data_IF_047798567296
#
_entry.id   IF_047798567296
#
_cell.length_a   1.000
_cell.length_b   1.000
_cell.length_c   1.000
_cell.angle_alpha   90.00
_cell.angle_beta   90.00
_cell.angle_gamma   90.00
#
_symmetry.space_group_name_H-M   'P 1'
#
loop_
_entity.id
_entity.type
_entity.pdbx_description
1 polymer ?
#
# COMPACT_ATOMS: atom_id res chain seq x y z
N UNK A 1 22.94 1.83 6.86
CA UNK A 1 23.67 2.47 7.46
C UNK A 1 24.26 1.55 8.43
N UNK A 2 24.12 0.31 9.30
CA UNK A 2 24.32 -0.16 10.37
C UNK A 2 25.63 -1.14 9.43
N UNK A 3 25.08 -2.19 8.39
CA UNK A 3 26.03 -2.45 7.65
C UNK A 3 27.02 -1.81 6.89
N UNK A 4 26.93 -0.97 6.40
CA UNK A 4 27.89 0.05 5.53
C UNK A 4 28.69 0.92 6.98
N UNK A 5 28.56 1.18 8.57
CA UNK A 5 29.28 1.75 9.12
C UNK A 5 30.08 0.79 9.84
N UNK A 6 29.81 -0.74 9.73
CA UNK A 6 30.36 -1.81 10.31
C UNK A 6 31.57 -2.38 9.38
N UNK A 7 30.93 -2.31 7.62
CA UNK A 7 31.81 -2.58 6.98
C UNK A 7 32.54 -2.27 6.51
N UNK A 8 32.56 -1.14 6.23
CA UNK A 8 33.09 0.53 5.52
C UNK A 8 32.66 0.47 3.92
N UNK A 9 32.25 -0.84 3.24
CA UNK A 9 31.60 -0.80 2.39
C UNK A 9 30.19 0.24 1.90
N UNK A 10 29.91 0.27 0.81
CA UNK A 10 28.19 1.13 -0.05
C UNK A 10 27.41 -0.23 0.46
N UNK A 11 26.06 -0.11 0.88
CA UNK A 11 25.28 -1.21 1.07
C UNK A 11 25.08 -2.14 -0.49
N UNK A 12 24.65 -1.31 -1.37
CA UNK A 12 24.44 -2.27 -2.92
C UNK A 12 25.82 -2.82 -3.13
N UNK A 13 27.05 -2.35 -2.84
CA UNK A 13 28.51 -3.51 -2.82
C UNK A 13 28.67 -4.26 -1.95
N UNK A 14 27.95 -4.37 -0.63
CA UNK A 14 28.58 -5.77 0.49
C UNK A 14 27.31 -6.17 -0.04
N UNK A 15 26.02 -6.19 -0.39
CA UNK A 15 24.66 -7.30 -0.54
C UNK A 15 25.42 -7.88 -1.88
N UNK A 16 25.70 -6.72 -3.14
CA UNK A 16 26.06 -8.02 -4.28
C UNK A 16 27.36 -8.73 -4.14
N UNK A 17 28.35 -8.47 -2.82
CA UNK A 17 29.55 -9.42 -2.88
C UNK A 17 29.53 -10.65 -1.86
N UNK A 18 28.31 -10.36 -1.06
CA UNK A 18 28.39 -11.15 0.49
C UNK A 18 26.73 -12.08 0.29
N UNK A 19 25.82 -11.61 -1.08
CA UNK A 19 25.05 -12.18 -0.76
C UNK A 19 24.20 -12.75 -2.71
N UNK A 20 24.30 -11.86 -3.31
CA UNK A 20 24.20 -12.01 -4.85
C UNK A 20 24.75 -12.60 -5.52
N UNK A 21 26.26 -12.36 -5.84
CA UNK A 21 27.19 -13.14 -6.23
C UNK A 21 27.84 -14.48 -5.59
N UNK A 22 27.35 -15.05 -4.34
CA UNK A 22 27.66 -16.29 -3.47
C UNK A 22 26.04 -17.24 -4.46
N UNK A 23 24.72 -16.36 -4.61
CA UNK A 23 23.91 -17.51 -5.00
C UNK A 23 23.50 -17.42 -6.00
N UNK A 24 24.32 -16.33 -7.13
CA UNK A 24 24.03 -16.62 -8.53
C UNK A 24 23.16 -15.63 -8.18
N UNK A 25 22.81 -14.54 -8.04
CA UNK A 25 21.37 -13.73 -7.70
C UNK A 25 21.79 -12.86 -9.75
N UNK A 26 22.23 -12.97 -10.32
CA UNK A 26 22.73 -11.89 -11.18
C UNK A 26 21.78 -11.22 -12.32
N UNK A 27 20.54 -11.30 -11.90
CA UNK A 27 19.43 -10.58 -12.14
C UNK A 27 18.80 -9.79 -11.35
N UNK A 28 19.46 -9.35 -10.16
CA UNK A 28 18.85 -8.91 -8.77
C UNK A 28 19.96 -7.48 -8.73
N UNK A 29 19.06 -6.37 -8.48
CA UNK A 29 19.34 -5.22 -8.46
C UNK A 29 18.99 -4.31 -7.17
N UNK A 30 20.02 -3.16 -7.26
CA UNK A 30 19.55 -1.97 -6.44
C UNK A 30 19.35 -0.72 -6.70
N UNK A 31 19.43 -0.55 -8.08
CA UNK A 31 19.57 0.49 -8.81
C UNK A 31 17.75 0.13 -9.81
N UNK A 32 16.96 1.34 -9.95
CA UNK A 32 15.81 0.50 -11.23
C UNK A 32 15.82 0.93 -12.47
N UNK A 33 17.18 1.89 -12.57
CA UNK A 33 17.05 1.96 -13.93
C UNK A 33 18.27 1.33 -14.70
N UNK A 34 19.00 0.45 -13.67
CA UNK A 34 19.90 -0.71 -13.84
C UNK A 34 19.01 -1.44 -14.40
N UNK A 35 17.89 -1.55 -13.52
CA UNK A 35 16.86 -2.89 -13.65
C UNK A 35 15.96 -2.85 -14.60
N UNK A 36 15.40 -1.52 -15.40
CA UNK A 36 14.95 -1.71 -16.12
C UNK A 36 15.37 -1.74 -17.55
N UNK A 37 16.96 -1.37 -18.03
CA UNK A 37 17.80 -1.50 -19.29
C UNK A 37 18.23 -3.26 -19.02
N UNK A 38 17.43 -4.15 -18.10
CA UNK A 38 17.41 -5.46 -17.87
C UNK A 38 15.92 -5.74 -17.94
N UNK A 39 15.08 -5.05 -18.28
CA UNK A 39 13.64 -6.14 -18.44
C UNK A 39 12.56 -5.79 -17.26
N UNK A 40 12.97 -4.81 -16.12
CA UNK A 40 11.83 -4.27 -14.54
C UNK A 40 10.63 -4.73 -15.67
N UNK A 41 9.88 -5.15 -15.02
CA UNK A 41 8.19 -4.96 -15.09
C UNK A 41 7.71 -3.67 -15.49
N UNK A 42 7.00 -3.14 -16.22
CA UNK A 42 5.75 -2.00 -15.81
C UNK A 42 5.11 -2.40 -14.64
N UNK A 43 5.01 -1.75 -13.30
CA UNK A 43 4.11 -1.83 -12.08
C UNK A 43 3.14 -1.10 -12.63
N UNK A 44 1.91 -1.66 -11.42
CA UNK A 44 0.54 -1.56 -11.96
C UNK A 44 0.03 -1.01 -10.74
N UNK A 45 -1.01 0.02 -10.34
CA UNK A 45 -1.85 0.43 -9.47
C UNK A 45 -3.43 0.25 -10.05
N UNK A 46 -4.69 0.92 -8.82
CA UNK A 46 -5.74 1.21 -9.45
C UNK A 46 -6.19 2.21 -9.25
N UNK A 47 -7.36 2.49 -10.23
CA UNK A 47 -8.00 3.88 -10.14
C UNK A 47 -9.54 3.31 -10.42
N UNK A 48 -10.38 3.11 -9.32
CA UNK A 48 -11.61 2.65 -9.36
C UNK A 48 -11.76 1.14 -9.76
N UNK A 49 -10.89 0.31 -9.69
CA UNK A 49 -10.83 -0.78 -10.03
C UNK A 49 -10.27 -0.83 -11.09
N UNK A 50 -9.68 -0.11 -12.06
CA UNK A 50 -9.46 -0.69 -13.30
C UNK A 50 -7.66 -0.16 -13.20
N UNK A 51 -6.76 -1.17 -13.53
CA UNK A 51 -5.85 -1.26 -13.61
C UNK A 51 -4.79 -0.31 -14.33
N UNK A 52 -4.26 0.53 -13.77
CA UNK A 52 -3.66 1.63 -14.69
C UNK A 52 -1.89 1.42 -14.26
N UNK A 53 -1.11 1.59 -15.37
CA UNK A 53 0.26 1.96 -15.09
C UNK A 53 0.74 2.89 -14.26
N UNK A 54 2.02 2.63 -13.49
CA UNK A 54 1.97 3.54 -12.31
C UNK A 54 3.53 3.22 -12.58
N UNK A 55 4.51 4.19 -12.43
CA UNK A 55 6.16 4.06 -12.38
C UNK A 55 6.15 3.44 -10.80
N UNK A 56 6.72 2.61 -10.14
CA UNK A 56 7.45 2.32 -8.77
C UNK A 56 8.16 3.52 -8.70
N UNK A 57 8.04 4.62 -7.19
CA UNK A 57 8.87 5.82 -6.83
C UNK A 57 10.27 4.55 -6.32
N UNK A 58 11.37 5.51 -6.41
CA UNK A 58 12.32 5.23 -5.72
C UNK A 58 13.23 5.68 -4.66
N UNK A 59 13.46 4.85 -3.40
CA UNK A 59 13.99 5.68 -2.49
C UNK A 59 15.53 4.88 -1.93
N UNK A 60 16.52 5.33 -2.75
CA UNK A 60 17.54 5.18 -2.43
C UNK A 60 18.17 4.54 -0.67
N UNK A 61 17.38 5.46 0.21
CA UNK A 61 17.24 5.17 1.85
C UNK A 61 16.46 4.23 2.07
N UNK A 62 15.91 3.35 1.17
CA UNK A 62 14.70 2.36 1.62
C UNK A 62 15.39 0.92 1.06
N UNK A 63 16.61 0.90 0.40
CA UNK A 63 17.07 0.08 -0.18
C UNK A 63 16.89 -1.57 0.82
N UNK A 64 17.91 -1.17 1.81
CA UNK A 64 17.77 -2.21 3.14
C UNK A 64 16.25 -2.81 3.22
N UNK A 65 15.09 -2.00 3.49
CA UNK A 65 13.98 -2.25 4.02
C UNK A 65 13.01 -3.08 2.73
N UNK A 66 12.69 -2.93 1.17
CA UNK A 66 12.03 -2.89 0.78
C UNK A 66 12.14 -2.80 -0.93
N UNK A 67 13.25 -2.11 -1.89
CA UNK A 67 13.83 -1.69 -2.76
C UNK A 67 15.15 -2.28 -3.74
N UNK A 68 14.75 -3.75 -3.18
CA UNK A 68 15.51 -4.53 -4.08
C UNK A 68 14.76 -4.86 -4.96
N UNK A 69 15.55 -5.16 -6.53
CA UNK A 69 14.59 -5.56 -7.13
C UNK A 69 15.39 -6.95 -7.99
N UNK A 70 14.55 -8.09 -8.10
CA UNK A 70 14.79 -9.20 -8.56
C UNK A 70 13.63 -10.16 -9.25
N UNK A 71 14.59 -11.16 -9.88
CA UNK A 71 13.74 -12.13 -10.50
C UNK A 71 12.97 -13.21 -9.56
N UNK A 72 11.67 -13.73 -9.91
CA UNK A 72 11.70 -15.09 -9.03
C UNK A 72 12.73 -16.41 -9.16
N UNK A 73 13.52 -16.30 -10.46
CA UNK A 73 14.48 -17.66 -10.30
C UNK A 73 15.53 -17.20 -9.21
N UNK A 74 16.14 -15.74 -9.44
CA UNK A 74 17.35 -15.53 -8.51
C UNK A 74 16.16 -15.47 -7.00
N UNK A 75 15.50 -15.34 -6.88
CA UNK A 75 14.88 -15.42 -5.19
C UNK A 75 14.43 -16.90 -5.24
N UNK A 76 14.11 -17.83 -6.18
CA UNK A 76 14.43 -18.81 -5.18
C UNK A 76 15.98 -19.96 -5.27
N UNK A 77 17.01 -18.88 -5.89
CA UNK A 77 18.31 -19.48 -5.38
C UNK A 77 18.62 -18.79 -3.75
N UNK A 78 17.45 -17.88 -3.63
CA UNK A 78 18.04 -16.81 -2.24
C UNK A 78 17.23 -18.03 -1.46
N UNK A 79 15.81 -18.29 -1.74
CA UNK A 79 14.82 -19.54 -0.89
C UNK A 79 16.06 -20.56 -0.33
N UNK A 80 16.66 -21.01 -1.83
CA UNK A 80 17.27 -22.50 -1.40
C UNK A 80 18.26 -22.77 -0.19
N UNK A 81 19.16 -21.34 -0.48
CA UNK A 81 19.91 -21.10 0.48
C UNK A 81 19.57 -20.80 1.77
N UNK A 82 18.21 -20.35 2.10
CA UNK A 82 17.46 -20.33 3.26
C UNK A 82 17.46 -21.37 3.85
N UNK A 83 16.48 -21.99 3.11
CA UNK A 83 15.87 -23.46 3.49
C UNK A 83 16.94 -24.48 3.74
N UNK A 84 18.75 -24.51 3.01
CA UNK A 84 19.22 -25.18 2.83
C UNK A 84 20.65 -25.08 4.09
N UNK A 85 20.03 -24.70 5.48
CA UNK A 85 21.29 -23.92 6.49
C UNK A 85 22.00 -22.70 5.90
N UNK A 86 21.80 -21.86 5.16
CA UNK A 86 22.81 -20.92 4.26
C UNK A 86 23.50 -21.64 3.53
N UNK A 87 23.19 -22.49 2.95
CA UNK A 87 23.86 -23.12 1.64
C UNK A 87 23.32 -23.49 0.44
N UNK A 88 23.81 -22.32 -0.72
CA UNK A 88 23.66 -22.37 -2.02
C UNK A 88 25.20 -23.41 -2.74
N UNK A 89 24.35 -24.47 -3.13
CA UNK A 89 25.33 -25.47 -3.87
C UNK A 89 26.92 -25.67 -2.70
N UNK A 90 27.44 -25.32 -3.32
CA UNK A 90 29.44 -25.09 -2.37
C UNK A 90 29.53 -23.99 -1.45
N UNK A 91 28.53 -22.74 -1.86
CA UNK A 91 28.43 -21.69 -0.98
C UNK A 91 27.82 -21.53 0.44
N UNK A 92 28.33 -21.29 1.40
CA UNK A 92 27.78 -21.24 2.37
C UNK A 92 27.63 -19.03 2.75
N UNK A 93 26.75 -18.74 2.99
CA UNK A 93 26.35 -17.26 3.44
C UNK A 93 26.45 -17.06 4.87
N UNK A 94 26.30 -18.33 6.12
CA UNK A 94 26.64 -18.03 7.17
C UNK A 94 26.84 -19.14 8.12
N UNK A 95 27.51 -19.12 8.90
CA UNK A 95 26.92 -20.45 9.86
C UNK A 95 26.35 -21.22 10.45
N UNK A 96 26.33 -22.26 10.57
CA UNK A 96 24.80 -22.80 10.94
C UNK A 96 24.41 -21.95 12.55
N UNK A 97 25.13 -21.57 13.31
CA UNK A 97 24.94 -20.74 14.50
C UNK A 97 24.14 -19.58 14.25
N UNK A 98 24.25 -18.77 12.69
CA UNK A 98 23.56 -17.62 12.24
C UNK A 98 22.70 -17.84 11.77
N UNK A 99 22.43 -18.88 11.00
CA UNK A 99 21.18 -19.10 10.65
C UNK A 99 20.43 -19.68 11.80
N UNK A 100 20.76 -20.49 12.14
CA UNK A 100 19.49 -20.75 13.81
C UNK A 100 19.31 -19.13 14.32
N UNK A 101 20.50 -18.38 14.63
CA UNK A 101 19.84 -16.84 14.81
C UNK A 101 18.87 -16.02 14.03
N UNK A 102 19.09 -16.63 12.46
CA UNK A 102 18.10 -16.05 11.57
C UNK A 102 17.15 -16.22 11.71
N UNK A 103 15.84 -16.75 11.86
CA UNK A 103 15.26 -17.62 12.04
C UNK A 103 14.70 -17.54 13.66
N UNK A 104 15.41 -17.45 14.68
CA UNK A 104 14.93 -17.22 15.94
C UNK A 104 13.98 -16.18 16.03
N UNK A 105 12.83 -16.38 16.03
CA UNK A 105 11.60 -15.48 16.06
C UNK A 105 11.50 -15.51 17.68
N UNK A 106 10.97 -14.08 17.71
CA UNK A 106 10.21 -13.49 18.81
C UNK A 106 9.01 -13.25 18.92
N UNK A 107 7.82 -13.82 19.26
CA UNK A 107 6.04 -13.37 18.88
C UNK A 107 5.80 -13.54 17.13
N UNK A 108 6.34 -14.22 16.70
CA UNK A 108 6.11 -14.74 15.52
C UNK A 108 6.79 -14.17 14.37
N UNK A 109 7.93 -12.78 14.60
CA UNK A 109 8.94 -12.42 13.98
C UNK A 109 10.40 -12.45 14.40
N UNK A 110 11.08 -12.96 13.10
CA UNK A 110 12.81 -13.13 13.62
C UNK A 110 13.73 -12.20 12.86
N UNK A 111 14.91 -11.97 12.78
CA UNK A 111 15.56 -11.37 11.50
C UNK A 111 15.22 -11.25 10.32
N UNK A 112 14.07 -10.17 9.90
CA UNK A 112 13.74 -10.28 8.90
C UNK A 112 12.47 -11.53 8.12
N UNK A 113 11.83 -12.17 9.10
CA UNK A 113 10.70 -13.03 8.53
C UNK A 113 10.18 -13.48 9.50
N UNK A 114 8.75 -13.43 9.18
CA UNK A 114 7.76 -14.54 9.87
C UNK A 114 7.86 -15.93 10.04
N UNK A 115 7.62 -16.52 11.32
CA UNK A 115 8.23 -18.17 11.45
C UNK A 115 7.34 -18.66 12.17
N UNK A 116 6.30 -19.18 11.24
CA UNK A 116 5.13 -19.79 12.23
C UNK A 116 5.59 -21.57 11.78
N UNK A 117 4.28 -22.49 12.33
CA UNK A 117 4.32 -23.88 12.40
C UNK A 117 4.87 -24.30 11.41
N UNK A 118 5.84 -24.55 10.98
CA UNK A 118 5.98 -25.18 9.57
C UNK A 118 6.15 -24.29 7.69
N UNK A 119 6.57 -23.24 8.50
CA UNK A 119 6.40 -22.15 7.24
C UNK A 119 7.28 -21.15 8.08
N UNK A 120 7.99 -20.63 6.96
CA UNK A 120 8.71 -19.32 7.19
C UNK A 120 8.77 -18.63 5.80
N UNK A 121 8.15 -17.18 5.94
CA UNK A 121 8.08 -16.36 5.13
C UNK A 121 8.25 -15.15 5.39
N UNK A 122 8.59 -14.42 3.88
CA UNK A 122 8.14 -12.44 4.19
C UNK A 122 7.45 -12.50 2.78
N UNK A 123 6.40 -11.27 3.26
CA UNK A 123 5.85 -10.66 2.16
C UNK A 123 6.60 -9.08 1.67
N UNK A 124 6.34 -8.87 0.74
CA UNK A 124 6.65 -7.24 -0.02
C UNK A 124 5.61 -6.70 -0.66
N UNK A 125 5.23 -5.36 -0.22
CA UNK A 125 4.30 -4.50 -0.52
C UNK A 125 4.58 -3.21 -0.30
N UNK A 126 5.33 -2.78 -2.21
CA UNK A 126 5.41 -1.70 -2.29
C UNK A 126 3.92 -0.75 -3.32
N UNK A 127 4.07 0.48 -3.45
CA UNK A 127 2.91 0.91 -4.41
C UNK A 127 2.23 0.08 -5.71
N UNK A 128 3.46 -0.62 -6.18
CA UNK A 128 2.95 -0.92 -7.65
C UNK A 128 3.78 -2.49 -7.66
N UNK A 129 4.15 -2.84 -6.55
CA UNK A 129 4.01 -4.41 -6.42
C UNK A 129 4.17 -5.16 -5.31
N UNK A 130 3.38 -6.70 -5.06
CA UNK A 130 3.18 -7.38 -4.14
C UNK A 130 4.26 -8.46 -4.25
N UNK A 131 4.95 -9.15 -3.08
CA UNK A 131 5.81 -10.53 -3.71
C UNK A 131 5.15 -11.42 -2.33
N UNK A 132 6.03 -12.45 -2.50
CA UNK A 132 5.82 -13.73 -1.13
C UNK A 132 7.11 -14.37 -1.74
N UNK A 133 7.76 -14.55 -0.42
CA UNK A 133 8.82 -15.67 -0.31
C UNK A 133 8.47 -16.34 1.00
N UNK A 134 8.04 -17.82 0.98
CA UNK A 134 7.55 -18.66 1.00
C UNK A 134 8.14 -19.52 1.73
N UNK A 135 9.21 -20.42 3.18
CA UNK A 135 9.93 -21.67 2.63
C UNK A 135 9.04 -22.84 3.55
N UNK A 136 9.00 -24.13 3.32
CA UNK A 136 8.51 -25.07 3.69
C UNK A 136 9.41 -26.12 4.60
N UNK A 137 10.29 -25.97 4.85
CA UNK A 137 11.49 -27.08 5.19
C UNK A 137 11.43 -28.26 5.72
N UNK A 138 9.97 -28.79 6.02
CA UNK A 138 9.69 -29.92 6.10
C UNK A 138 9.21 -30.62 5.22
N UNK A 139 9.00 -30.05 3.68
CA UNK A 139 8.64 -30.63 2.48
C UNK A 139 9.54 -30.58 1.50
N UNK A 140 11.52 -29.58 1.75
CA UNK A 140 12.07 -29.31 1.17
C UNK A 140 11.68 -28.52 -0.44
N UNK A 141 10.77 -27.38 -0.05
CA UNK A 141 9.94 -26.70 -1.10
C UNK A 141 10.08 -25.18 -0.41
N UNK A 142 10.27 -24.49 -1.69
CA UNK A 142 10.03 -22.66 -1.62
C UNK A 142 8.94 -22.34 -2.31
N UNK A 143 8.04 -20.85 -1.91
CA UNK A 143 7.23 -20.58 -3.28
C UNK A 143 7.10 -19.20 -3.35
N UNK A 144 7.86 -18.74 -4.06
CA UNK A 144 8.40 -17.10 -4.73
C UNK A 144 7.13 -16.80 -6.13
N UNK A 145 6.72 -16.01 -5.41
CA UNK A 145 5.48 -15.09 -6.30
C UNK A 145 5.63 -13.94 -6.07
N UNK A 146 5.88 -13.37 -7.36
CA UNK A 146 5.95 -11.58 -7.52
C UNK A 146 4.60 -11.28 -8.81
N UNK A 147 4.24 -10.23 -8.11
CA UNK A 147 3.07 -9.56 -8.81
C UNK A 147 3.30 -8.04 -8.88
N UNK A 148 2.93 -8.00 -10.42
CA UNK A 148 3.25 -6.21 -10.75
C UNK A 148 2.04 -5.45 -10.20
N UNK A 149 1.38 -5.42 -9.47
CA UNK A 149 0.07 -4.66 -8.71
C UNK A 149 0.15 -4.29 -7.88
N UNK A 150 -0.13 -3.18 -7.09
CA UNK A 150 -0.14 -2.43 -5.62
C UNK A 150 -1.09 -1.61 -5.70
N UNK A 151 -1.53 -1.79 -4.66
CA UNK A 151 -2.35 -0.95 -4.56
C UNK A 151 -2.89 -1.18 -3.09
N UNK A 152 -3.87 -0.18 -2.21
CA UNK A 152 -4.65 -1.11 -1.04
C UNK A 152 -5.34 -2.10 -0.53
N UNK A 153 -6.15 -2.10 -1.63
CA UNK A 153 -7.40 -3.57 -1.50
C UNK A 153 -6.40 -4.67 -2.10
N UNK A 154 -5.73 -4.70 -3.10
CA UNK A 154 -4.63 -5.22 -3.67
C UNK A 154 -4.14 -6.09 -2.54
N UNK A 155 -3.48 -5.52 -1.98
CA UNK A 155 -2.09 -5.84 -0.57
C UNK A 155 -3.09 -6.83 0.27
N UNK A 156 -4.39 -6.49 0.18
CA UNK A 156 -4.84 -7.36 1.60
C UNK A 156 -6.06 -8.37 0.87
N UNK A 157 -6.48 -8.16 -0.21
CA UNK A 157 -7.42 -8.91 -0.81
C UNK A 157 -6.91 -9.55 -1.63
N UNK A 158 -6.90 -9.42 -3.28
CA UNK A 158 -6.20 -9.87 -4.40
C UNK A 158 -4.61 -10.68 -4.29
N UNK A 159 -4.28 -9.90 -3.72
CA UNK A 159 -2.72 -10.86 -3.33
C UNK A 159 -2.97 -11.96 -2.56
N UNK A 160 -3.14 -11.76 -1.42
CA UNK A 160 -3.44 -13.44 -0.63
C UNK A 160 -4.33 -13.80 -1.68
N UNK A 161 -5.44 -13.42 -2.10
CA UNK A 161 -6.40 -14.99 -2.91
C UNK A 161 -5.16 -15.47 -3.33
N UNK A 162 -4.55 -14.90 -4.48
CA UNK A 162 -3.83 -15.74 -5.58
C UNK A 162 -2.83 -16.30 -4.89
N UNK A 163 -1.96 -16.04 -3.83
CA UNK A 163 -1.10 -16.90 -3.25
C UNK A 163 -1.46 -18.04 -2.38
N UNK A 164 -2.62 -18.08 -1.78
CA UNK A 164 -3.04 -19.14 -1.26
C UNK A 164 -4.21 -20.07 -2.76
N UNK A 165 -4.36 -19.43 -3.47
CA UNK A 165 -4.62 -19.75 -4.36
C UNK A 165 -3.10 -20.95 -5.33
N UNK A 166 -2.17 -20.40 -5.56
CA UNK A 166 -0.81 -20.84 -5.97
C UNK A 166 -0.37 -21.97 -4.86
N UNK A 167 -0.36 -21.52 -3.58
CA UNK A 167 0.06 -22.26 -1.93
C UNK A 167 -0.64 -24.05 -2.26
N UNK A 168 -2.22 -23.52 -2.45
CA UNK A 168 -2.81 -24.76 -2.77
C UNK A 168 -2.60 -25.59 -3.47
N UNK A 169 -2.65 -25.42 -4.46
CA UNK A 169 -1.82 -26.09 -5.87
C UNK A 169 -0.31 -26.70 -5.87
N UNK A 170 0.21 -26.00 -5.41
CA UNK A 170 1.85 -26.58 -4.76
C UNK A 170 2.02 -27.54 -3.93
N UNK A 171 0.76 -27.28 -2.37
CA UNK A 171 0.92 -28.09 -2.07
C UNK A 171 0.04 -29.44 -2.20
N UNK A 172 -0.74 -29.38 -3.60
CA UNK A 172 -1.29 -30.78 -3.30
C UNK A 172 -2.91 -30.48 -3.08
N UNK A 173 -3.35 -29.33 -2.37
CA UNK A 173 -4.48 -29.31 -2.11
C UNK A 173 -5.65 -28.74 -3.43
N UNK A 174 -6.83 -28.69 -3.10
CA UNK A 174 -7.95 -27.94 -4.19
C UNK A 174 -7.94 -26.52 -3.29
N UNK A 175 -7.57 -25.70 -4.92
CA UNK A 175 -7.39 -24.30 -4.78
C UNK A 175 -9.13 -23.73 -4.10
N UNK A 176 -9.13 -22.39 -3.03
CA UNK A 176 -10.69 -21.97 -3.37
C UNK A 176 -11.07 -21.42 -4.21
N UNK A 177 -12.53 -21.65 -4.20
CA UNK A 177 -13.18 -21.05 -5.47
C UNK A 177 -12.82 -19.87 -5.86
N UNK A 178 -13.41 -19.29 -7.05
CA UNK A 178 -12.81 -17.85 -7.49
C UNK A 178 -14.34 -17.14 -6.99
N UNK A 179 -15.13 -17.78 -7.01
CA UNK A 179 -16.30 -17.33 -6.36
C UNK A 179 -16.52 -16.97 -4.91
N UNK A 180 -15.39 -17.37 -4.05
CA UNK A 180 -15.43 -17.12 -2.47
C UNK A 180 -14.21 -16.00 -2.60
N UNK A 181 -14.93 -15.21 -1.95
CA UNK A 181 -13.85 -13.68 -1.39
C UNK A 181 -14.41 -12.40 -2.43
N UNK A 182 -13.40 -11.54 -2.74
CA UNK A 182 -14.08 -10.07 -2.87
C UNK A 182 -12.99 -9.46 -4.24
N UNK A 183 -14.02 -8.90 -5.38
CA UNK A 183 -13.26 -8.23 -6.26
C UNK A 183 -13.10 -7.41 -5.95
N UNK A 184 -11.78 -6.94 -5.98
CA UNK A 184 -10.80 -5.34 -6.01
C UNK A 184 -11.48 -4.72 -6.82
N UNK A 185 -11.78 -5.16 -8.47
CA UNK A 185 -12.45 -4.17 -9.23
C UNK A 185 -13.95 -3.99 -9.18
N UNK A 186 -14.99 -4.47 -8.50
CA UNK A 186 -16.11 -4.44 -7.91
C UNK A 186 -16.13 -3.55 -6.94
N UNK A 187 -15.04 -3.85 -5.96
CA UNK A 187 -14.80 -2.84 -5.13
C UNK A 187 -14.37 -0.62 -5.35
N UNK A 188 -13.49 -1.10 -6.71
CA UNK A 188 -13.40 -0.30 -6.96
C UNK A 188 -14.44 0.58 -7.91
N UNK A 189 -15.25 0.01 -8.81
CA UNK A 189 -16.39 0.40 -9.28
C UNK A 189 -17.88 0.92 -8.29
N UNK A 190 -17.93 -0.18 -7.23
CA UNK A 190 -18.94 0.51 -6.13
C UNK A 190 -18.56 2.26 -5.60
N UNK A 191 -17.00 2.14 -5.31
CA UNK A 191 -16.41 3.17 -4.89
C UNK A 191 -16.51 4.51 -6.11
N UNK A 192 -16.44 3.62 -7.65
CA UNK A 192 -16.50 4.88 -8.39
C UNK A 192 -18.16 5.59 -8.51
N UNK A 193 -19.21 4.45 -8.21
CA UNK A 193 -20.27 5.02 -8.29
C UNK A 193 -20.96 5.66 -6.89
N UNK A 194 -20.45 5.45 -5.86
CA UNK A 194 -20.28 6.25 -4.84
C UNK A 194 -19.96 7.58 -5.12
N UNK A 195 -18.76 8.28 -5.61
CA UNK A 195 -18.04 9.47 -5.46
C UNK A 195 -18.79 10.10 -6.38
N UNK A 196 -18.85 9.31 -7.68
CA UNK A 196 -20.22 9.88 -8.99
C UNK A 196 -21.25 10.40 -8.31
N UNK A 197 -21.72 9.53 -7.11
CA UNK A 197 -23.35 10.17 -6.67
C UNK A 197 -22.81 11.36 -5.60
N UNK A 198 -22.39 10.83 -4.98
CA UNK A 198 -22.27 12.07 -3.81
C UNK A 198 -21.40 13.82 -4.82
N UNK A 199 -20.84 13.18 -6.18
CA UNK A 199 -20.42 14.22 -6.95
C UNK A 199 -21.94 15.14 -7.53
N UNK A 200 -22.40 14.40 -8.29
CA UNK A 200 -23.69 14.96 -8.07
C UNK A 200 -24.70 14.98 -7.43
N UNK A 201 -24.69 14.72 -6.08
CA UNK A 201 -25.68 14.99 -5.21
C UNK A 201 -25.12 16.69 -4.21
N UNK A 202 -23.59 16.75 -4.83
CA UNK A 202 -22.67 17.93 -4.26
C UNK A 202 -23.37 19.03 -5.55
N UNK A 203 -23.04 18.57 -6.60
CA UNK A 203 -23.45 19.64 -7.93
C UNK A 203 -24.83 20.23 -7.91
N UNK A 204 -25.59 19.00 -7.38
CA UNK A 204 -27.39 19.59 -7.15
C UNK A 204 -27.53 20.90 -5.91
N UNK A 205 -26.80 20.42 -4.91
CA UNK A 205 -26.60 21.07 -3.60
C UNK A 205 -26.15 22.68 -4.46
N UNK A 206 -24.89 22.67 -4.53
CA UNK A 206 -24.54 23.93 -5.26
C UNK A 206 -25.28 24.82 -6.28
N UNK A 207 -25.68 24.22 -6.91
CA UNK A 207 -27.09 24.80 -8.21
C UNK A 207 -28.22 25.36 -7.02
N UNK A 208 -28.85 24.10 -6.10
CA UNK A 208 -29.98 24.84 -4.95
C UNK A 208 -29.44 25.85 -4.55
N UNK A 209 -28.38 26.67 -4.16
CA UNK A 209 -27.88 27.32 -3.46
C UNK A 209 -29.00 28.51 -3.79
N UNK A 210 -29.40 28.73 -4.54
CA UNK A 210 -30.00 30.43 -4.94
C UNK A 210 -31.52 30.44 -3.97
N UNK A 211 -32.12 29.11 -3.84
CA UNK A 211 -32.91 28.58 -3.19
C UNK A 211 -32.65 28.61 -1.82
N UNK A 212 -31.54 28.61 -1.37
CA UNK A 212 -31.10 28.34 0.05
C UNK A 212 -31.20 30.21 0.42
N UNK A 213 -30.79 31.04 -0.46
CA UNK A 213 -30.75 32.59 0.04
C UNK A 213 -32.48 32.89 0.34
N UNK A 214 -33.62 32.05 -0.52
CA UNK A 214 -34.55 32.76 -0.49
C UNK A 214 -35.98 31.70 0.89
N UNK A 215 -34.98 30.84 0.91
CA UNK A 215 -35.69 29.90 2.01
C UNK A 215 -35.05 30.70 3.56
N UNK A 216 -33.63 31.25 3.82
CA UNK A 216 -32.80 31.45 4.44
C UNK A 216 -33.71 32.93 5.09
N UNK A 217 -34.32 33.76 4.39
CA UNK A 217 -35.33 34.74 5.01
C UNK A 217 -35.91 34.82 5.71
N UNK A 218 -36.86 33.40 5.68
CA UNK A 218 -37.93 33.24 6.89
C UNK A 218 -37.05 32.01 7.93
N UNK A 219 -35.91 32.30 8.36
CA UNK A 219 -35.17 30.88 9.37
C UNK A 219 -35.21 32.54 10.38
N UNK A 220 -34.88 31.85 11.35
CA UNK A 220 -34.33 32.88 12.65
C UNK A 220 -32.83 32.68 12.59
N UNK A 221 -32.29 33.94 13.39
CA UNK A 221 -30.50 33.71 13.06
C UNK A 221 -30.04 33.11 13.69
N UNK A 222 -30.59 31.73 14.65
CA UNK A 222 -30.06 30.65 15.51
C UNK A 222 -29.86 29.55 14.11
N UNK A 223 -30.59 29.33 13.29
CA UNK A 223 -31.09 28.25 12.68
C UNK A 223 -30.13 28.79 10.94
N UNK A 224 -29.75 29.93 10.58
CA UNK A 224 -28.99 30.35 9.46
C UNK A 224 -27.98 30.01 9.87
N UNK A 225 -27.00 30.35 11.48
CA UNK A 225 -26.14 30.57 11.94
C UNK A 225 -25.58 28.97 11.79
N UNK A 226 -26.83 28.29 12.41
CA UNK A 226 -26.11 26.33 13.08
C UNK A 226 -26.18 25.78 11.22
N UNK A 227 -26.99 25.85 10.22
CA UNK A 227 -27.00 25.43 8.79
C UNK A 227 -25.48 25.60 8.10
N UNK A 228 -25.09 27.32 8.72
CA UNK A 228 -23.88 27.34 8.17
C UNK A 228 -22.59 26.66 8.67
N UNK A 229 -22.70 26.50 9.73
CA UNK A 229 -21.75 26.06 10.56
C UNK A 229 -21.72 24.17 10.44
N UNK A 230 -23.36 23.67 10.06
CA UNK A 230 -22.88 22.51 9.82
C UNK A 230 -22.13 21.60 8.38
N UNK A 231 -22.07 23.11 7.50
CA UNK A 231 -21.23 22.74 6.30
C UNK A 231 -19.76 22.78 6.38
N UNK A 232 -19.84 23.38 7.37
CA UNK A 232 -17.93 23.19 7.98
C UNK A 232 -17.96 21.90 8.71
N UNK A 233 -18.96 21.87 9.68
CA UNK A 233 -18.38 20.54 10.75
C UNK A 233 -18.79 19.45 10.52
N UNK A 234 -19.57 18.89 9.38
CA UNK A 234 -19.58 17.69 8.92
C UNK A 234 -18.19 17.42 8.42
N UNK A 235 -17.63 17.76 7.13
CA UNK A 235 -16.78 17.68 6.70
C UNK A 235 -15.25 17.72 7.29
N UNK A 236 -15.42 18.49 8.44
CA UNK A 236 -14.04 18.65 9.18
C UNK A 236 -13.77 17.22 10.38
N UNK A 237 -15.50 16.98 10.93
CA UNK A 237 -15.36 15.95 11.49
C UNK A 237 -14.71 14.31 10.62
N UNK A 238 -15.67 14.35 9.70
CA UNK A 238 -15.43 13.12 8.78
C UNK A 238 -13.37 13.19 8.65
N UNK A 239 -12.61 14.24 8.10
CA UNK A 239 -11.57 14.06 7.83
C UNK A 239 -10.49 14.42 9.31
N UNK A 240 -11.51 14.84 10.33
CA UNK A 240 -10.57 14.25 11.87
C UNK A 240 -10.44 12.82 11.75
N UNK A 241 -11.50 12.74 11.95
CA UNK A 241 -11.89 10.55 12.14
C UNK A 241 -10.63 9.82 11.42
N UNK A 242 -10.71 10.19 10.06
CA UNK A 242 -9.45 9.82 8.79
C UNK A 242 -8.68 9.56 9.42
N UNK A 243 -8.21 10.83 9.63
CA UNK A 243 -6.54 10.99 9.63
C UNK A 243 -6.37 10.57 10.56
N UNK A 244 -7.52 10.86 12.19
CA UNK A 244 -6.80 9.84 13.48
C UNK A 244 -6.76 8.64 12.91
N UNK A 245 -7.74 7.73 12.55
CA UNK A 245 -7.08 6.32 12.09
C UNK A 245 -5.88 6.32 11.32
N UNK A 246 -5.58 7.19 10.34
CA UNK A 246 -4.37 6.90 9.88
C UNK A 246 -2.81 7.21 10.80
N UNK A 247 -3.42 8.32 11.73
CA UNK A 247 -2.41 8.66 12.97
C UNK A 247 -2.20 6.98 13.78
N UNK A 248 -3.21 6.59 14.26
CA UNK A 248 -3.68 5.53 15.11
C UNK A 248 -3.06 4.08 14.45
N UNK A 249 -2.66 4.27 13.01
CA UNK A 249 -2.15 2.77 12.60
C UNK A 249 -0.84 2.98 12.09
N UNK A 250 -0.65 4.53 11.76
CA UNK A 250 1.11 4.91 11.61
C UNK A 250 2.06 4.94 12.92
N UNK A 251 1.29 5.42 13.88
CA UNK A 251 2.12 5.83 15.44
C UNK A 251 3.30 6.67 14.96
N UNK A 252 4.07 6.64 15.76
CA UNK A 252 5.06 7.72 15.42
C UNK A 252 5.57 8.07 14.61
N UNK A 253 5.24 7.11 13.15
CA UNK A 253 5.89 7.17 12.07
C UNK A 253 4.79 8.11 11.01
N UNK A 254 3.26 8.30 11.95
CA UNK A 254 2.86 9.21 11.04
C UNK A 254 3.20 11.24 10.95
N UNK A 255 3.07 11.21 9.16
CA UNK A 255 3.54 12.67 8.90
C UNK A 255 2.40 12.81 7.90
N UNK A 256 1.58 13.90 8.59
CA UNK A 256 0.62 14.46 7.86
C UNK A 256 0.76 14.98 6.07
N UNK A 257 1.62 15.47 6.25
CA UNK A 257 2.34 16.04 5.02
C UNK A 257 2.42 15.10 3.95
N UNK A 258 3.11 14.22 4.64
CA UNK A 258 3.63 12.88 3.95
C UNK A 258 2.27 12.07 3.23
N UNK A 259 1.13 11.67 4.39
CA UNK A 259 0.15 10.91 3.79
C UNK A 259 -0.97 11.25 3.23
N UNK A 260 -0.46 12.56 3.03
CA UNK A 260 -1.56 13.62 2.02
C UNK A 260 -1.11 13.58 0.41
N UNK A 261 0.44 13.90 0.57
CA UNK A 261 0.97 13.31 -1.08
C UNK A 261 0.74 12.31 -1.27
N UNK A 262 1.02 10.95 -0.44
CA UNK A 262 1.38 9.64 -0.43
C UNK A 262 -0.51 9.03 -0.84
N UNK A 263 -1.47 9.38 -0.26
CA UNK A 263 -2.79 9.32 -0.52
C UNK A 263 -3.16 10.10 -2.21
N UNK A 264 -2.87 11.16 -2.38
CA UNK A 264 -3.18 11.83 -3.58
C UNK A 264 -2.23 10.87 -5.23
N UNK A 265 -0.97 10.37 -4.74
CA UNK A 265 -0.26 9.51 -5.83
C UNK A 265 -0.89 8.03 -5.81
N UNK A 266 -0.83 7.79 -4.65
CA UNK A 266 -1.16 6.32 -4.35
C UNK A 266 -2.41 5.55 -4.67
N UNK A 267 -3.22 6.05 -3.96
CA UNK A 267 -4.38 5.64 -3.64
C UNK A 267 -5.93 7.40 -3.96
N UNK A 268 -5.45 7.55 -5.40
CA UNK A 268 -5.99 8.73 -5.94
C UNK A 268 -7.61 8.65 -5.82
N UNK A 269 -8.50 7.45 -6.26
CA UNK A 269 -9.71 7.41 -5.49
C UNK A 269 -10.05 7.60 -4.54
N UNK A 270 -9.24 7.31 -3.47
CA UNK A 270 -9.76 7.43 -1.78
C UNK A 270 -9.53 8.57 -1.42
N UNK A 271 -8.87 9.76 -2.15
CA UNK A 271 -8.40 11.21 -2.60
C UNK A 271 -9.06 12.04 -3.18
N UNK A 272 -9.93 11.12 -4.49
CA UNK A 272 -10.90 11.81 -4.69
C UNK A 272 -12.55 11.97 -4.17
N UNK A 273 -12.11 10.92 -3.80
CA UNK A 273 -13.38 10.91 -2.79
C UNK A 273 -13.28 11.57 -1.04
N UNK A 274 -12.23 11.87 -1.13
CA UNK A 274 -12.34 12.55 0.52
C UNK A 274 -12.39 14.04 -0.30
N UNK A 275 -11.74 14.74 -1.22
CA UNK A 275 -12.12 16.05 -2.44
C UNK A 275 -13.52 16.18 -2.79
N UNK A 276 -14.32 15.41 -2.85
CA UNK A 276 -15.60 15.65 -3.35
C UNK A 276 -16.58 15.50 -2.10
N UNK A 277 -16.21 14.97 -1.19
CA UNK A 277 -16.66 14.67 -0.15
C UNK A 277 -16.61 15.91 0.91
N UNK A 278 -15.54 16.45 0.56
CA UNK A 278 -15.37 17.96 1.80
C UNK A 278 -15.05 19.27 1.11
N UNK A 279 -14.57 19.44 -0.23
CA UNK A 279 -14.35 20.97 -0.44
C UNK A 279 -15.51 21.64 -1.06
N UNK A 280 -16.23 20.80 -1.65
CA UNK A 280 -17.92 21.27 -1.82
C UNK A 280 -18.47 22.06 -0.63
N UNK A 281 -18.45 20.80 0.57
CA UNK A 281 -19.30 21.33 1.63
C UNK A 281 -18.71 22.63 1.93
N UNK A 282 -17.37 23.02 2.18
CA UNK A 282 -16.51 24.32 2.99
C UNK A 282 -17.03 25.06 1.52
N UNK A 283 -16.85 24.96 0.15
CA UNK A 283 -17.26 26.27 -0.55
C UNK A 283 -18.51 26.57 -0.07
N UNK A 284 -19.83 25.72 0.14
CA UNK A 284 -21.13 26.19 0.69
C UNK A 284 -20.79 26.93 2.05
N UNK A 285 -20.08 26.44 2.84
CA UNK A 285 -20.30 27.18 3.97
C UNK A 285 -19.79 28.48 3.81
N UNK A 286 -18.81 28.58 2.69
CA UNK A 286 -18.46 29.78 2.77
C UNK A 286 -19.01 31.32 1.82
N UNK A 287 -19.76 30.28 0.80
CA UNK A 287 -21.14 30.84 0.30
C UNK A 287 -21.87 31.63 1.63
N UNK A 288 -22.48 30.81 2.42
CA UNK A 288 -23.49 31.08 3.04
C UNK A 288 -23.09 32.26 4.18
N UNK A 289 -21.31 32.05 4.82
CA UNK A 289 -21.08 32.92 5.50
C UNK A 289 -20.92 34.09 5.31
N UNK A 290 -20.45 34.21 3.82
CA UNK A 290 -20.18 35.28 3.14
C UNK A 290 -21.75 36.14 3.39
N UNK A 291 -22.89 35.40 2.65
CA UNK A 291 -23.86 35.86 2.82
C UNK A 291 -25.21 36.44 4.14
N UNK A 292 -24.60 35.31 5.19
CA UNK A 292 -24.98 36.63 6.36
C UNK A 292 -24.32 37.46 7.21
N UNK A 293 -23.08 37.52 6.52
CA UNK A 293 -21.87 38.94 6.83
C UNK A 293 -22.44 39.91 6.46
N UNK A 294 -22.76 39.82 4.72
CA UNK A 294 -23.30 40.97 3.99
C UNK A 294 -24.63 41.18 4.33
N UNK A 295 -25.51 40.77 5.26
CA UNK A 295 -26.82 41.41 5.68
C UNK A 295 -27.35 41.08 4.28
N UNK A 296 -26.99 40.33 3.10
CA UNK A 296 -27.59 39.43 1.84
C UNK A 296 -28.70 38.41 2.01
N UNK A 297 -28.81 38.20 3.39
CA UNK A 297 -30.13 36.85 3.63
C UNK A 297 -31.10 37.57 4.79
N UNK A 298 -31.20 38.76 4.88
CA UNK A 298 -32.51 39.56 5.56
C UNK A 298 -33.54 40.21 4.38
#
# INVERSE_FOLDING_TARGET
MIVQNASGMKYEDYIRQFIFDPLEMTRTYTDPDVARENGLSQGYSRLFGFTIPQRQPHRVYEVGAGYIISTAEDLAHYSMAMDNAGYYKDKSLLSLKAMDMLFYAENGYAMGWFVEQGHIFHGGANETFKTYVDIYPLRDMSIVLLINQGYLFDHYISAPQIFEGVESIVLGRTPPPISEGWSVKHIGWLLFLFVFALGAFQARNLLSRRGWRERARTWSMRKRVWDTAVSFLIPTIILVAVFSGIKAFFGYRFNFTYQIINMTSMLTDIAILMFVGSVPDYVQGFVKLYWLLSGKTR
#
